data_IF_682829524537
#
_entry.id   IF_682829524537
#
_cell.length_a   1.000
_cell.length_b   1.000
_cell.length_c   1.000
_cell.angle_alpha   90.00
_cell.angle_beta   90.00
_cell.angle_gamma   90.00
#
_symmetry.space_group_name_H-M   'P 1'
#
loop_
_entity.id
_entity.type
_entity.pdbx_description
1 polymer ?
#
# COMPACT_ATOMS: atom_id res chain seq x y z
N UNK A 1 -11.10 27.53 42.90
CA UNK A 1 -11.83 26.81 42.17
C UNK A 1 -12.89 26.53 41.03
N UNK A 2 -13.27 28.76 41.09
CA UNK A 2 -14.68 28.77 39.75
C UNK A 2 -13.92 28.96 38.53
N UNK A 3 -12.82 28.51 38.39
CA UNK A 3 -12.41 28.66 36.77
C UNK A 3 -12.04 27.34 35.87
N UNK A 4 -12.53 25.95 36.63
CA UNK A 4 -12.45 24.71 36.13
C UNK A 4 -13.24 24.53 35.64
N UNK A 5 -14.89 25.22 36.24
CA UNK A 5 -16.53 24.97 36.09
C UNK A 5 -16.71 25.23 35.06
N UNK A 6 -15.97 27.11 34.46
CA UNK A 6 -16.31 27.37 33.35
C UNK A 6 -16.18 26.76 31.96
N UNK A 7 -15.08 25.94 32.23
CA UNK A 7 -14.65 25.49 30.62
C UNK A 7 -14.83 24.31 30.31
N UNK A 8 -15.64 23.42 31.33
CA UNK A 8 -16.58 22.05 31.03
C UNK A 8 -17.85 22.47 30.42
N UNK A 9 -18.87 23.70 30.96
CA UNK A 9 -19.80 24.07 30.12
C UNK A 9 -19.57 24.88 28.79
N UNK A 10 -18.65 25.38 28.06
CA UNK A 10 -18.05 25.57 26.86
C UNK A 10 -18.09 24.73 26.16
N UNK A 11 -17.67 23.27 26.44
CA UNK A 11 -17.91 22.11 25.35
C UNK A 11 -19.07 21.65 25.06
N UNK A 12 -20.15 22.03 26.05
CA UNK A 12 -21.48 21.25 25.90
C UNK A 12 -22.13 21.78 25.16
N UNK A 13 -21.89 22.95 24.82
CA UNK A 13 -22.57 23.89 23.98
C UNK A 13 -22.79 23.57 22.31
N UNK A 14 -21.71 23.49 22.24
CA UNK A 14 -21.28 22.59 20.53
C UNK A 14 -21.75 21.47 19.75
N UNK A 15 -22.27 20.93 20.93
CA UNK A 15 -22.61 19.32 20.12
C UNK A 15 -24.24 19.28 19.68
N UNK A 16 -25.28 20.16 19.38
CA UNK A 16 -26.74 20.22 19.52
C UNK A 16 -26.77 20.88 18.60
N UNK A 17 -25.80 21.44 17.09
CA UNK A 17 -26.97 21.96 16.05
C UNK A 17 -26.26 21.28 14.44
N UNK A 18 -26.22 19.41 14.84
CA UNK A 18 -26.29 19.16 13.59
C UNK A 18 -27.30 17.88 13.09
N UNK A 19 -28.35 18.40 13.08
CA UNK A 19 -29.23 17.51 12.73
C UNK A 19 -30.85 18.04 12.63
N UNK A 20 -30.59 19.08 11.31
CA UNK A 20 -31.66 19.28 10.28
C UNK A 20 -31.04 19.80 9.24
N UNK A 21 -31.33 18.85 8.55
CA UNK A 21 -30.58 19.28 7.16
C UNK A 21 -31.49 18.17 5.64
N UNK A 22 -32.13 17.83 5.77
CA UNK A 22 -32.68 16.78 4.24
C UNK A 22 -34.32 17.26 4.21
N UNK A 23 -34.07 17.98 3.03
CA UNK A 23 -35.12 17.79 2.16
C UNK A 23 -35.43 18.55 0.86
N UNK A 24 -35.14 17.95 0.00
CA UNK A 24 -36.25 18.37 -1.90
C UNK A 24 -35.59 19.15 -2.44
N UNK A 25 -35.23 18.51 -3.75
CA UNK A 25 -34.74 19.81 -4.71
C UNK A 25 -34.32 18.50 -5.87
N UNK A 26 -34.95 18.02 -6.82
CA UNK A 26 -35.19 17.20 -8.26
C UNK A 26 -34.87 18.38 -9.12
N UNK A 27 -33.36 17.84 -9.86
CA UNK A 27 -33.32 18.13 -10.54
C UNK A 27 -32.82 17.35 -11.88
N UNK A 28 -32.56 16.77 -12.58
CA UNK A 28 -32.28 15.58 -13.87
C UNK A 28 -30.33 16.73 -14.31
N UNK A 29 -29.49 15.95 -13.86
CA UNK A 29 -28.69 16.38 -15.33
C UNK A 29 -27.64 15.09 -15.23
N UNK A 30 -27.59 14.75 -15.96
CA UNK A 30 -26.72 13.68 -16.60
C UNK A 30 -25.18 14.10 -16.55
N UNK A 31 -24.56 12.85 -15.83
CA UNK A 31 -23.16 13.19 -15.73
C UNK A 31 -22.21 12.03 -15.62
N UNK A 32 -22.26 11.63 -16.19
CA UNK A 32 -20.33 10.54 -16.41
C UNK A 32 -20.77 9.56 -15.08
N UNK A 33 -21.00 8.34 -15.73
CA UNK A 33 -20.72 7.46 -14.72
C UNK A 33 -19.03 7.96 -14.01
N UNK A 34 -18.52 8.01 -12.71
CA UNK A 34 -17.61 7.86 -12.16
C UNK A 34 -17.16 6.20 -12.20
N UNK A 35 -16.16 5.83 -13.10
CA UNK A 35 -15.49 4.53 -12.84
C UNK A 35 -15.17 4.67 -11.18
N UNK A 36 -16.32 3.86 -10.57
CA UNK A 36 -15.97 3.34 -9.03
C UNK A 36 -14.44 2.80 -8.57
N UNK A 37 -13.52 3.76 -8.55
CA UNK A 37 -12.04 3.04 -8.11
C UNK A 37 -11.86 2.41 -7.38
N UNK A 38 -11.87 1.42 -7.51
CA UNK A 38 -12.10 0.17 -6.32
C UNK A 38 -10.83 0.21 -5.65
N UNK A 39 -10.66 0.89 -4.58
CA UNK A 39 -9.89 1.27 -3.03
C UNK A 39 -8.84 0.04 -2.67
N UNK A 40 -8.00 -0.01 -3.65
CA UNK A 40 -6.84 -1.42 -3.41
C UNK A 40 -6.78 -2.20 -1.59
N UNK A 41 -7.13 -3.45 -2.10
CA UNK A 41 -7.26 -4.04 -0.80
C UNK A 41 -5.54 -4.78 0.00
N UNK A 42 -5.78 -4.86 1.11
CA UNK A 42 -4.63 -5.67 1.50
C UNK A 42 -4.85 -6.86 2.01
N UNK A 43 -4.35 -8.46 0.92
CA UNK A 43 -4.56 -9.45 0.98
C UNK A 43 -3.29 -10.72 1.69
N UNK A 44 -3.88 -11.39 2.61
CA UNK A 44 -2.62 -12.29 3.04
C UNK A 44 -2.66 -13.69 2.74
N UNK A 45 -1.59 -13.91 2.39
CA UNK A 45 -1.88 -15.48 1.67
C UNK A 45 -1.22 -16.44 3.08
N UNK A 46 -2.45 -17.52 2.80
CA UNK A 46 -2.05 -18.26 3.81
C UNK A 46 -1.13 -19.52 3.50
N UNK A 47 -0.25 -19.37 4.60
CA UNK A 47 0.56 -20.76 4.42
C UNK A 47 0.71 -21.60 5.90
N UNK A 48 0.88 -22.82 5.82
CA UNK A 48 0.88 -23.93 7.57
C UNK A 48 1.92 -23.71 7.72
N UNK A 49 2.67 -23.89 9.06
CA UNK A 49 3.92 -23.64 9.68
C UNK A 49 4.48 -22.33 9.87
N UNK A 50 5.90 -22.84 9.95
CA UNK A 50 6.88 -20.93 10.40
C UNK A 50 6.73 -20.46 8.70
N UNK A 51 7.05 -19.31 8.18
CA UNK A 51 6.98 -18.60 7.39
C UNK A 51 7.61 -17.10 7.68
N UNK A 52 8.76 -16.50 6.83
CA UNK A 52 9.01 -15.67 6.73
C UNK A 52 7.50 -14.79 6.22
N UNK A 53 7.24 -13.64 6.63
CA UNK A 53 6.35 -12.37 6.20
C UNK A 53 6.97 -11.44 5.61
N UNK A 54 6.79 -11.67 4.11
CA UNK A 54 6.71 -10.75 3.40
C UNK A 54 6.35 -9.59 2.90
N UNK A 55 6.33 -8.13 3.38
CA UNK A 55 5.55 -7.34 2.70
C UNK A 55 5.75 -6.75 1.53
N UNK A 56 4.52 -6.90 0.60
CA UNK A 56 4.71 -6.92 -0.74
C UNK A 56 3.73 -5.35 -0.97
N UNK A 57 4.21 -4.02 -2.43
CA UNK A 57 3.49 -3.05 -2.57
C UNK A 57 3.60 -3.38 -4.03
N UNK A 58 2.14 -3.18 -4.58
CA UNK A 58 1.99 -3.18 -5.83
C UNK A 58 0.57 -2.23 -6.44
N UNK A 59 1.10 -1.71 -7.42
CA UNK A 59 -0.29 -0.83 -8.06
C UNK A 59 -1.03 -1.95 -9.10
N UNK A 60 -0.61 -3.19 -9.35
CA UNK A 60 -1.29 -3.99 -10.73
C UNK A 60 -1.73 -5.21 -10.10
N UNK A 61 -2.81 -5.22 -9.89
CA UNK A 61 -3.60 -6.17 -10.03
C UNK A 61 -3.29 -7.85 -10.41
N UNK A 62 -3.11 -7.58 -11.57
CA UNK A 62 -2.06 -8.51 -11.64
C UNK A 62 -0.93 -9.46 -11.05
N UNK A 63 -0.44 -8.07 -10.67
CA UNK A 63 1.35 -8.68 -10.00
C UNK A 63 0.95 -9.10 -8.70
N UNK A 64 -0.29 -8.72 -8.43
CA UNK A 64 -0.21 -9.51 -7.07
C UNK A 64 -0.87 -11.05 -7.11
N UNK A 65 -1.47 -11.22 -8.03
CA UNK A 65 -1.87 -12.87 -8.49
C UNK A 65 -0.66 -13.42 -8.87
N UNK A 66 0.49 -12.71 -9.45
CA UNK A 66 1.75 -13.46 -10.04
C UNK A 66 2.52 -13.51 -9.01
N UNK A 67 2.75 -12.96 -7.97
CA UNK A 67 3.95 -13.16 -6.79
C UNK A 67 3.11 -14.16 -5.92
N UNK A 68 1.63 -14.03 -5.56
CA UNK A 68 1.41 -15.41 -5.11
C UNK A 68 1.51 -16.51 -5.73
N UNK A 69 1.19 -16.57 -6.38
CA UNK A 69 1.48 -18.20 -7.55
C UNK A 69 2.91 -18.37 -7.47
N UNK A 70 3.77 -17.18 -7.68
CA UNK A 70 5.36 -17.59 -7.19
C UNK A 70 5.60 -17.99 -6.03
N UNK A 71 5.12 -17.13 -4.81
CA UNK A 71 5.23 -17.69 -3.60
C UNK A 71 4.85 -18.84 -3.21
N UNK A 72 3.41 -19.73 -3.88
CA UNK A 72 3.12 -20.97 -3.52
C UNK A 72 4.18 -22.01 -3.90
N UNK A 73 4.47 -22.00 -5.30
CA UNK A 73 5.48 -22.52 -5.94
C UNK A 73 7.03 -22.69 -5.24
N UNK A 74 7.36 -21.68 -4.91
CA UNK A 74 8.63 -21.39 -3.77
C UNK A 74 8.47 -22.29 -2.50
N UNK A 75 7.38 -22.42 -1.58
CA UNK A 75 6.98 -22.95 -0.60
C UNK A 75 6.84 -24.55 -0.55
N UNK A 76 6.53 -24.94 -1.52
CA UNK A 76 6.48 -26.25 -2.58
C UNK A 76 7.92 -27.07 -2.52
N UNK A 77 9.03 -26.21 -3.69
CA UNK A 77 9.94 -26.28 -3.65
C UNK A 77 11.33 -26.08 -2.35
N UNK A 78 10.87 -25.30 -1.51
CA UNK A 78 11.60 -24.64 -0.23
C UNK A 78 10.60 -24.71 1.26
N UNK A 79 10.11 -25.84 1.48
CA UNK A 79 9.66 -26.60 2.87
C UNK A 79 10.10 -25.91 3.78
N UNK A 80 11.66 -25.54 3.90
CA UNK A 80 12.37 -25.42 5.02
C UNK A 80 12.41 -23.64 5.29
N UNK A 81 12.27 -23.13 4.25
CA UNK A 81 12.28 -21.53 3.79
C UNK A 81 11.19 -21.16 3.10
N UNK A 82 9.96 -21.25 4.02
CA UNK A 82 8.65 -20.98 3.23
C UNK A 82 8.55 -19.70 3.50
N UNK A 83 7.63 -19.05 2.52
CA UNK A 83 7.68 -17.45 2.66
C UNK A 83 6.07 -16.90 2.60
N UNK A 84 5.23 -15.81 3.23
CA UNK A 84 4.26 -15.07 3.40
C UNK A 84 4.00 -14.03 3.01
N UNK A 85 2.97 -13.81 2.10
CA UNK A 85 2.82 -12.63 1.38
C UNK A 85 1.89 -11.50 2.19
N UNK A 86 2.19 -10.59 2.50
CA UNK A 86 1.18 -9.52 3.04
C UNK A 86 1.27 -8.45 1.31
N UNK A 87 0.41 -8.40 0.97
CA UNK A 87 0.37 -7.99 -0.12
C UNK A 87 -0.88 -6.96 -0.57
N UNK A 88 -0.27 -5.50 -0.63
CA UNK A 88 -0.62 -4.46 -0.68
C UNK A 88 -1.11 -3.84 -1.95
N UNK A 89 -2.16 -3.75 -2.55
CA UNK A 89 -2.52 -3.44 -3.83
C UNK A 89 -3.30 -1.84 -3.45
N UNK A 90 -2.71 -0.91 -3.92
CA UNK A 90 -2.31 0.44 -3.82
C UNK A 90 -3.09 1.25 -4.90
N UNK A 91 -3.98 2.53 -4.99
CA UNK A 91 -3.77 3.51 -6.77
C UNK A 91 -2.50 3.63 -6.75
N UNK A 92 -2.10 4.01 -8.32
CA UNK A 92 -0.68 4.66 -8.66
C UNK A 92 -0.18 4.90 -8.06
N UNK A 93 -0.79 6.22 -8.08
CA UNK A 93 -0.14 7.62 -7.03
C UNK A 93 0.22 7.38 -5.75
N UNK A 94 -1.04 7.39 -5.01
CA UNK A 94 -1.08 6.70 -3.64
C UNK A 94 0.34 5.79 -3.16
N UNK A 95 0.53 5.04 -3.82
CA UNK A 95 1.58 4.12 -3.35
C UNK A 95 3.34 4.53 -3.99
N UNK A 96 3.00 5.14 -4.52
CA UNK A 96 4.59 6.25 -4.97
C UNK A 96 4.89 7.36 -4.02
N UNK A 97 3.57 7.63 -3.51
CA UNK A 97 3.83 9.13 -2.96
C UNK A 97 4.00 8.32 -1.49
N UNK A 98 3.35 7.46 -0.76
CA UNK A 98 3.40 6.40 0.29
C UNK A 98 5.10 5.74 0.70
N UNK A 99 5.22 5.54 -0.58
CA UNK A 99 7.10 4.73 -0.50
C UNK A 99 7.55 5.89 -0.46
N UNK A 100 7.36 7.50 -1.28
CA UNK A 100 8.57 8.43 -0.71
C UNK A 100 8.33 8.76 0.63
N UNK A 101 7.31 9.01 1.15
CA UNK A 101 7.74 9.72 2.35
C UNK A 101 7.72 8.56 3.83
N UNK A 102 7.92 6.90 3.36
CA UNK A 102 8.07 6.08 4.22
C UNK A 102 9.44 5.70 4.03
N UNK A 103 10.21 5.90 3.08
CA UNK A 103 11.87 5.71 2.78
C UNK A 103 12.56 7.41 3.32
N UNK A 104 11.72 8.62 3.23
CA UNK A 104 12.12 9.99 4.02
C UNK A 104 12.06 9.55 5.20
N UNK A 105 11.20 9.09 5.87
CA UNK A 105 10.70 8.56 7.62
C UNK A 105 11.93 7.90 7.81
N UNK A 106 12.39 7.04 7.23
CA UNK A 106 12.32 5.88 7.65
C UNK A 106 11.87 4.51 7.93
N UNK A 107 10.49 5.01 7.83
CA UNK A 107 9.87 4.00 8.55
C UNK A 107 8.76 3.40 7.81
N UNK A 108 7.95 2.55 7.67
CA UNK A 108 6.85 1.56 7.27
C UNK A 108 7.02 1.56 5.28
N UNK A 109 7.88 1.42 5.28
CA UNK A 109 8.74 0.49 3.65
C UNK A 109 8.19 -0.90 3.83
N UNK A 110 7.72 -1.29 2.78
CA UNK A 110 7.65 -2.96 2.78
C UNK A 110 8.73 -3.01 2.13
N UNK A 111 8.80 -4.73 2.69
CA UNK A 111 10.32 -5.21 2.06
C UNK A 111 10.16 -5.39 0.64
N UNK A 112 9.13 -5.95 -0.39
CA UNK A 112 8.88 -5.52 -1.76
C UNK A 112 8.54 -4.39 -2.37
N UNK A 113 8.53 -3.82 -3.19
CA UNK A 113 7.86 -2.76 -3.89
C UNK A 113 7.69 -3.07 -5.67
N UNK A 114 6.56 -2.47 -6.25
CA UNK A 114 6.71 -2.36 -7.35
C UNK A 114 6.71 -1.04 -7.79
N UNK A 115 7.83 -0.44 -8.89
CA UNK A 115 8.20 1.12 -9.14
C UNK A 115 8.03 0.80 -10.24
N UNK A 116 6.76 1.80 -11.05
CA UNK A 116 7.13 2.15 -12.18
C UNK A 116 8.13 2.67 -12.57
N UNK A 117 8.79 2.75 -14.47
CA UNK A 117 9.82 2.97 -14.60
C UNK A 117 9.49 4.76 -14.53
N UNK A 118 8.98 5.64 -14.76
CA UNK A 118 8.55 7.15 -15.26
C UNK A 118 9.01 7.52 -13.96
N UNK A 119 8.74 6.82 -12.85
CA UNK A 119 8.32 7.34 -10.90
C UNK A 119 10.31 6.86 -10.84
N UNK A 120 11.13 5.81 -11.36
CA UNK A 120 12.05 4.85 -10.66
C UNK A 120 13.04 5.89 -10.27
N UNK A 121 13.12 7.19 -11.04
CA UNK A 121 14.48 8.29 -11.17
C UNK A 121 14.39 9.00 -9.52
N UNK A 122 12.97 9.24 -9.11
CA UNK A 122 12.65 9.74 -8.09
C UNK A 122 13.04 8.76 -6.75
N UNK A 123 13.53 7.81 -6.79
CA UNK A 123 13.77 6.68 -5.54
C UNK A 123 14.93 6.96 -5.90
N UNK A 124 15.87 7.07 -6.71
CA UNK A 124 17.63 7.04 -6.97
C UNK A 124 18.33 7.92 -7.17
N UNK A 125 17.59 9.46 -6.53
CA UNK A 125 17.99 10.49 -6.81
C UNK A 125 18.25 10.67 -5.22
N UNK A 126 19.48 11.36 -4.74
CA UNK A 126 20.13 11.36 -3.68
C UNK A 126 20.27 10.33 -2.97
N UNK A 127 19.90 10.65 -1.68
CA UNK A 127 19.78 9.41 -0.66
C UNK A 127 19.30 8.09 -1.24
N UNK A 128 20.07 6.96 -1.82
CA UNK A 128 18.72 6.19 -2.13
C UNK A 128 18.14 4.86 -0.97
N UNK A 129 17.01 5.19 -0.90
CA UNK A 129 16.54 3.90 -0.10
C UNK A 129 16.19 2.85 -0.42
N UNK A 130 16.86 2.36 -1.41
CA UNK A 130 16.34 1.30 -2.32
C UNK A 130 17.70 0.09 -2.03
N UNK A 131 17.63 -1.62 -2.28
CA UNK A 131 18.28 -1.92 -1.47
C UNK A 131 19.20 -2.50 -3.46
N UNK A 132 20.17 -2.54 -3.01
CA UNK A 132 21.57 -2.75 -4.24
C UNK A 132 21.26 -3.87 -4.54
N UNK A 133 20.68 -4.78 -5.62
CA UNK A 133 20.58 -6.13 -6.10
C UNK A 133 21.30 -6.99 -6.65
N UNK A 134 22.21 -6.07 -7.67
CA UNK A 134 23.40 -6.69 -8.17
C UNK A 134 24.14 -7.95 -7.64
N UNK A 135 24.89 -7.93 -6.54
CA UNK A 135 25.40 -9.20 -6.20
C UNK A 135 24.15 -10.55 -5.90
N UNK A 136 23.13 -9.59 -5.78
CA UNK A 136 22.11 -11.31 -5.36
C UNK A 136 21.49 -11.76 -7.03
N UNK A 137 21.41 -10.95 -7.66
CA UNK A 137 20.98 -11.23 -9.45
C UNK A 137 22.26 -11.71 -9.80
N UNK A 138 23.04 -11.44 -9.46
CA UNK A 138 24.95 -11.78 -10.55
C UNK A 138 24.55 -13.64 -11.06
N UNK A 139 24.21 -14.51 -9.96
CA UNK A 139 24.33 -15.93 -10.33
C UNK A 139 23.15 -16.79 -11.15
N UNK A 140 21.95 -15.67 -11.39
CA UNK A 140 20.90 -15.65 -12.38
C UNK A 140 20.58 -14.50 -13.63
N UNK A 141 21.94 -13.91 -13.99
CA UNK A 141 21.91 -13.26 -15.06
C UNK A 141 21.78 -13.81 -16.40
N UNK A 142 21.59 -15.21 -16.66
CA UNK A 142 21.28 -15.91 -18.05
C UNK A 142 19.68 -15.96 -17.64
N UNK A 143 19.29 -16.10 -16.46
CA UNK A 143 17.63 -16.36 -16.57
C UNK A 143 17.36 -15.04 -16.81
N UNK A 144 17.65 -13.97 -16.64
CA UNK A 144 16.95 -12.33 -17.33
C UNK A 144 17.20 -11.66 -18.22
N UNK A 145 15.79 -11.22 -19.35
CA UNK A 145 16.05 -10.87 -20.45
C UNK A 145 16.88 -9.68 -20.68
N UNK A 146 18.09 -9.55 -21.51
CA UNK A 146 18.68 -8.42 -21.31
C UNK A 146 17.57 -7.29 -22.05
N UNK A 147 17.72 -5.65 -21.58
CA UNK A 147 16.70 -5.10 -21.86
C UNK A 147 17.36 -3.76 -22.91
#
# INVERSE_FOLDING_TARGET
MKKKVVSVLLCVAMTATMLLGCSAGSEKSDSKKSSKSESGGTTEMKVDGDATTINVWTFIELHQKFYTEMAKKWNEEHPDKKVKLVLSNMQYDDMHNKLSLALESGKGAPDVVDIELGKFPSFTNGKIGLMDLTDAIAPYKDNVVES
#
